data_IF_052828196519
#
_entry.id   IF_052828196519
#
_cell.length_a   1.000
_cell.length_b   1.000
_cell.length_c   1.000
_cell.angle_alpha   90.00
_cell.angle_beta   90.00
_cell.angle_gamma   90.00
#
_symmetry.space_group_name_H-M   'P 1'
#
loop_
_entity.id
_entity.type
_entity.pdbx_description
1 polymer ?
#
# COMPACT_ATOMS: atom_id res chain seq x y z
N UNK A 1 15.33 -46.48 -16.09
CA UNK A 1 16.11 -45.38 -16.79
C UNK A 1 16.49 -45.30 -15.40
N UNK A 2 17.85 -45.49 -16.00
CA UNK A 2 18.97 -45.55 -14.98
C UNK A 2 19.74 -44.21 -14.05
N UNK A 3 19.54 -44.49 -12.68
CA UNK A 3 19.48 -43.81 -11.82
C UNK A 3 20.62 -42.75 -11.99
N UNK A 4 21.80 -43.51 -12.72
CA UNK A 4 22.84 -42.25 -13.22
C UNK A 4 22.60 -40.92 -14.36
N UNK A 5 21.32 -41.27 -14.67
CA UNK A 5 20.99 -39.94 -15.48
C UNK A 5 19.77 -39.18 -15.01
N UNK A 6 19.24 -39.69 -13.86
CA UNK A 6 18.38 -38.99 -13.16
C UNK A 6 18.66 -37.92 -12.27
N UNK A 7 20.45 -38.54 -11.74
CA UNK A 7 21.46 -37.18 -10.86
C UNK A 7 21.48 -36.57 -11.91
N UNK A 8 21.89 -36.68 -13.29
CA UNK A 8 22.73 -36.43 -13.87
C UNK A 8 21.54 -34.64 -14.55
N UNK A 9 20.65 -35.33 -14.45
CA UNK A 9 19.32 -34.24 -14.80
C UNK A 9 18.87 -33.34 -13.29
N UNK A 10 19.10 -33.59 -12.41
CA UNK A 10 18.55 -33.19 -11.53
C UNK A 10 20.20 -31.87 -11.01
N UNK A 11 21.31 -32.47 -11.48
CA UNK A 11 22.39 -31.52 -11.08
C UNK A 11 22.07 -30.59 -12.66
N UNK A 12 22.07 -30.90 -13.86
CA UNK A 12 21.64 -30.00 -14.50
C UNK A 12 20.86 -28.71 -13.91
N UNK A 13 19.40 -29.29 -13.24
CA UNK A 13 18.76 -28.34 -12.89
C UNK A 13 19.20 -27.51 -11.80
N UNK A 14 19.94 -27.66 -10.61
CA UNK A 14 20.66 -27.29 -10.09
C UNK A 14 21.49 -25.90 -10.57
N UNK A 15 22.50 -26.53 -11.72
CA UNK A 15 23.25 -25.50 -11.95
C UNK A 15 22.25 -24.43 -12.67
N UNK A 16 20.97 -24.68 -13.39
CA UNK A 16 20.59 -23.69 -14.55
C UNK A 16 19.53 -22.53 -13.03
N UNK A 17 19.47 -23.24 -11.93
CA UNK A 17 18.66 -22.44 -11.24
C UNK A 17 19.72 -21.40 -10.75
N UNK A 18 21.21 -22.11 -10.20
CA UNK A 18 21.83 -20.80 -9.62
C UNK A 18 22.20 -20.16 -10.61
N UNK A 19 22.49 -19.99 -12.00
CA UNK A 19 22.23 -19.28 -13.37
C UNK A 19 21.54 -18.24 -13.18
N UNK A 20 20.42 -18.69 -12.38
CA UNK A 20 19.36 -17.43 -12.80
C UNK A 20 19.66 -16.47 -11.64
N UNK A 21 20.26 -16.97 -10.29
CA UNK A 21 19.95 -15.83 -9.34
C UNK A 21 21.16 -15.25 -8.94
N UNK A 22 22.19 -15.49 -10.14
CA UNK A 22 23.67 -14.44 -10.59
C UNK A 22 23.47 -14.20 -12.03
N UNK A 23 23.23 -13.13 -11.97
CA UNK A 23 22.71 -12.49 -13.51
C UNK A 23 24.38 -11.48 -14.29
N UNK A 24 24.97 -13.36 -14.68
CA UNK A 24 26.16 -12.75 -15.27
C UNK A 24 25.45 -14.26 -16.86
N UNK A 25 25.90 -13.31 -17.60
CA UNK A 25 25.90 -14.25 -19.31
C UNK A 25 26.75 -15.53 -18.95
N UNK A 26 26.57 -16.54 -18.55
CA UNK A 26 27.50 -18.30 -18.89
C UNK A 26 27.47 -18.54 -20.16
N UNK A 27 28.10 -18.04 -21.00
CA UNK A 27 28.06 -18.63 -22.79
C UNK A 27 28.30 -20.02 -22.84
N UNK A 28 28.60 -20.92 -22.23
CA UNK A 28 28.67 -22.41 -22.12
C UNK A 28 27.13 -23.08 -21.73
N UNK A 29 26.06 -22.25 -21.16
CA UNK A 29 25.09 -22.89 -20.91
C UNK A 29 24.29 -22.77 -21.87
N UNK A 30 24.50 -21.77 -22.93
CA UNK A 30 23.64 -21.39 -23.70
C UNK A 30 24.20 -22.57 -25.22
N UNK A 31 25.38 -22.53 -25.20
CA UNK A 31 25.81 -24.02 -26.44
C UNK A 31 25.67 -25.39 -25.82
N UNK A 32 25.40 -25.69 -24.68
CA UNK A 32 24.82 -26.82 -24.11
C UNK A 32 22.92 -27.33 -24.36
N UNK A 33 22.35 -25.81 -24.29
CA UNK A 33 21.03 -26.23 -24.06
C UNK A 33 21.07 -26.21 -26.51
N UNK A 34 21.26 -25.51 -26.93
CA UNK A 34 21.24 -25.79 -28.30
C UNK A 34 21.97 -26.69 -28.86
N UNK A 35 22.51 -27.58 -28.57
CA UNK A 35 22.88 -28.75 -28.95
C UNK A 35 22.21 -29.88 -28.02
N UNK A 36 21.32 -29.78 -26.99
CA UNK A 36 20.47 -31.01 -26.57
C UNK A 36 19.23 -30.55 -26.94
N UNK A 37 18.71 -29.75 -27.25
CA UNK A 37 17.13 -29.70 -27.71
C UNK A 37 16.94 -29.06 -29.54
N UNK A 38 17.83 -29.10 -30.25
CA UNK A 38 17.72 -28.69 -31.92
C UNK A 38 16.93 -27.86 -32.03
N UNK A 39 17.32 -27.11 -32.99
CA UNK A 39 16.82 -25.12 -33.25
C UNK A 39 15.23 -26.09 -34.05
N UNK A 40 14.49 -25.20 -33.34
CA UNK A 40 13.00 -25.28 -33.93
C UNK A 40 12.66 -23.81 -34.97
N UNK A 41 13.08 -24.40 -35.81
CA UNK A 41 12.80 -22.66 -36.76
C UNK A 41 11.20 -22.92 -37.49
N UNK A 42 10.64 -22.60 -36.43
CA UNK A 42 9.06 -22.36 -37.92
C UNK A 42 8.71 -20.90 -37.85
N UNK A 43 8.84 -20.30 -38.97
CA UNK A 43 8.29 -19.25 -39.71
C UNK A 43 6.60 -19.48 -39.68
N UNK A 44 6.07 -18.80 -39.44
CA UNK A 44 4.76 -18.23 -39.75
C UNK A 44 4.59 -16.55 -39.48
N UNK A 45 4.95 -15.81 -40.46
CA UNK A 45 4.20 -14.38 -41.17
C UNK A 45 2.43 -14.53 -40.87
N UNK A 46 2.21 -13.54 -39.89
CA UNK A 46 0.92 -13.15 -40.01
C UNK A 46 0.78 -11.87 -39.83
N UNK A 47 0.31 -11.18 -41.07
CA UNK A 47 0.47 -9.51 -41.33
C UNK A 47 -1.11 -9.16 -40.51
N UNK A 48 -1.05 -8.10 -39.70
CA UNK A 48 -1.84 -7.35 -38.60
C UNK A 48 -3.14 -6.76 -39.99
N UNK A 49 -3.83 -7.35 -40.76
CA UNK A 49 -5.43 -6.50 -40.93
C UNK A 49 -5.55 -5.54 -40.27
N UNK A 50 -5.33 -4.51 -40.57
CA UNK A 50 -6.39 -3.19 -39.88
C UNK A 50 -7.76 -3.21 -40.44
N UNK A 51 -8.90 -3.17 -39.24
CA UNK A 51 -9.63 -2.64 -38.97
C UNK A 51 -9.93 -1.53 -39.02
N UNK A 52 -11.12 -0.32 -39.87
CA UNK A 52 -11.54 0.85 -40.43
C UNK A 52 -12.49 0.77 -38.71
N UNK A 53 -12.63 1.89 -38.26
CA UNK A 53 -13.56 2.05 -36.97
C UNK A 53 -14.11 3.11 -37.66
N UNK A 54 -15.36 3.18 -38.01
CA UNK A 54 -16.40 4.40 -38.54
C UNK A 54 -16.24 5.74 -37.57
N UNK A 55 -16.13 6.64 -37.77
CA UNK A 55 -16.22 7.68 -36.57
C UNK A 55 -17.74 8.36 -36.45
N UNK A 56 -18.35 7.97 -35.52
CA UNK A 56 -19.81 9.18 -34.97
C UNK A 56 -19.65 10.29 -34.78
N UNK A 57 -19.81 11.41 -35.11
CA UNK A 57 -20.18 12.65 -34.83
C UNK A 57 -21.24 12.67 -33.81
N UNK A 58 -20.49 12.89 -32.92
CA UNK A 58 -21.23 13.62 -31.66
C UNK A 58 -20.88 15.09 -31.52
N UNK A 59 -22.25 15.50 -31.73
CA UNK A 59 -22.31 17.30 -31.78
C UNK A 59 -22.47 17.65 -29.84
N UNK A 60 -21.86 18.58 -28.87
CA UNK A 60 -21.67 18.51 -27.77
C UNK A 60 -20.95 19.84 -27.52
N UNK A 61 -22.26 20.73 -27.65
CA UNK A 61 -22.45 22.16 -27.33
C UNK A 61 -23.04 22.17 -25.68
N UNK A 62 -22.27 22.03 -25.04
CA UNK A 62 -22.53 23.09 -23.35
C UNK A 62 -20.74 23.63 -23.23
N UNK A 63 -20.93 24.82 -22.72
CA UNK A 63 -19.78 25.48 -22.63
C UNK A 63 -19.69 25.56 -21.31
N UNK A 64 -18.66 24.82 -20.67
CA UNK A 64 -18.51 25.64 -19.14
C UNK A 64 -16.84 25.80 -18.92
N UNK A 65 -16.49 26.84 -18.97
CA UNK A 65 -15.08 27.58 -18.58
C UNK A 65 -14.26 27.11 -17.14
N UNK A 66 -13.36 26.38 -17.92
CA UNK A 66 -12.55 26.26 -17.01
C UNK A 66 -10.98 26.72 -17.03
N UNK A 67 -10.53 27.55 -16.05
CA UNK A 67 -9.72 28.14 -16.09
C UNK A 67 -8.09 27.08 -16.09
N UNK A 68 -7.61 27.06 -17.25
CA UNK A 68 -6.50 26.00 -17.84
C UNK A 68 -5.41 26.87 -17.58
N UNK A 69 -4.73 27.25 -16.43
CA UNK A 69 -3.20 28.07 -16.98
C UNK A 69 -2.20 27.04 -17.54
N UNK A 70 -1.15 28.36 -18.26
CA UNK A 70 -0.48 27.54 -18.91
C UNK A 70 0.81 26.48 -18.65
N UNK A 71 0.52 25.47 -19.55
CA UNK A 71 2.12 24.49 -19.27
C UNK A 71 3.50 24.98 -19.99
N UNK A 72 4.09 25.42 -19.17
CA UNK A 72 5.36 26.23 -20.23
C UNK A 72 6.49 25.03 -19.94
N UNK A 73 6.55 24.65 -21.23
CA UNK A 73 7.73 23.34 -21.64
C UNK A 73 9.17 24.30 -21.73
N UNK A 74 10.11 23.82 -21.03
CA UNK A 74 11.31 24.25 -21.18
C UNK A 74 12.15 22.68 -21.49
N UNK A 75 12.79 23.19 -22.84
CA UNK A 75 13.52 22.19 -23.65
C UNK A 75 14.96 22.57 -23.13
N UNK A 76 15.67 21.44 -22.92
CA UNK A 76 16.92 22.37 -22.68
C UNK A 76 17.96 20.70 -23.42
N UNK A 77 18.19 21.69 -24.90
CA UNK A 77 18.82 20.87 -25.97
C UNK A 77 20.20 20.62 -25.36
N UNK A 78 20.91 19.17 -25.51
CA UNK A 78 21.47 18.49 -24.88
C UNK A 78 22.30 18.27 -26.59
N UNK A 79 23.19 18.95 -27.93
CA UNK A 79 23.59 18.39 -28.48
C UNK A 79 24.54 16.74 -28.28
N UNK A 80 24.17 15.63 -28.66
CA UNK A 80 24.55 15.08 -28.43
C UNK A 80 24.14 13.43 -29.01
N UNK A 81 24.25 12.83 -30.14
CA UNK A 81 24.04 11.38 -31.09
C UNK A 81 23.92 10.25 -30.60
N UNK A 82 22.76 9.67 -30.19
CA UNK A 82 22.10 8.38 -30.02
C UNK A 82 20.99 8.78 -29.76
N UNK A 83 19.98 7.82 -30.45
CA UNK A 83 18.83 7.34 -30.28
C UNK A 83 18.05 7.01 -29.06
N UNK A 84 18.11 7.70 -27.91
CA UNK A 84 17.41 7.63 -26.27
C UNK A 84 16.47 7.90 -26.41
N UNK A 85 15.44 7.13 -25.63
CA UNK A 85 13.92 7.51 -25.30
C UNK A 85 14.54 8.52 -24.60
N UNK A 86 13.66 9.66 -24.71
CA UNK A 86 13.75 11.24 -24.08
C UNK A 86 12.52 10.86 -22.95
N UNK A 87 13.32 10.44 -21.57
CA UNK A 87 12.04 10.55 -20.28
C UNK A 87 11.98 11.93 -19.78
N UNK A 88 10.89 12.71 -20.64
CA UNK A 88 10.55 13.99 -20.54
C UNK A 88 10.08 13.91 -18.44
N UNK A 89 11.58 14.94 -17.77
CA UNK A 89 11.43 15.16 -16.48
C UNK A 89 10.67 16.16 -16.23
N UNK A 90 9.43 16.03 -16.02
CA UNK A 90 8.16 16.91 -15.65
C UNK A 90 9.22 17.65 -14.17
N UNK A 91 9.57 18.58 -13.92
CA UNK A 91 9.54 19.42 -12.91
C UNK A 91 8.28 20.33 -12.29
N UNK A 92 8.02 19.71 -11.34
CA UNK A 92 7.11 20.09 -10.34
C UNK A 92 7.23 21.41 -9.93
N UNK A 93 6.98 22.37 -10.66
CA UNK A 93 6.65 23.71 -10.42
C UNK A 93 5.51 24.37 -9.64
N UNK A 94 4.85 23.39 -9.36
CA UNK A 94 3.19 23.58 -8.21
C UNK A 94 3.08 22.18 -7.66
N UNK A 95 3.56 21.08 -6.74
CA UNK A 95 3.50 20.41 -6.14
C UNK A 95 2.37 20.98 -4.94
N UNK A 96 0.63 21.13 -5.20
CA UNK A 96 -0.16 21.18 -4.02
C UNK A 96 -0.22 19.64 -4.21
N UNK A 97 -0.22 18.95 -3.01
CA UNK A 97 -1.11 17.88 -2.99
C UNK A 97 -1.91 18.27 -2.03
N UNK A 98 -3.68 17.46 -2.59
CA UNK A 98 -4.14 17.89 -1.74
C UNK A 98 -4.70 16.92 -0.89
N UNK A 99 -5.30 17.22 0.45
CA UNK A 99 -5.42 16.36 1.82
C UNK A 99 -6.25 15.29 1.17
N UNK A 100 -6.10 14.15 1.81
CA UNK A 100 -6.62 12.86 1.20
C UNK A 100 -7.58 12.76 3.00
N UNK A 101 -7.02 12.85 3.93
CA UNK A 101 -7.66 13.18 5.29
C UNK A 101 -8.43 14.12 4.99
N UNK A 102 -10.02 13.55 5.20
CA UNK A 102 -11.13 14.47 5.61
C UNK A 102 -11.82 14.13 6.37
N UNK A 103 -11.24 15.02 8.16
CA UNK A 103 -11.82 14.95 9.44
C UNK A 103 -13.57 15.57 9.14
N UNK A 104 -14.14 15.02 9.78
CA UNK A 104 -15.55 15.75 9.51
C UNK A 104 -15.69 16.62 10.77
N UNK A 105 -16.12 17.34 10.53
CA UNK A 105 -16.54 18.34 12.17
C UNK A 105 -17.83 17.72 13.35
N UNK A 106 -17.52 18.00 14.09
CA UNK A 106 -18.25 17.58 14.83
C UNK A 106 -19.31 15.83 14.72
N UNK A 107 -18.23 14.89 14.05
CA UNK A 107 -18.54 13.84 13.93
C UNK A 107 -18.21 12.80 15.69
N UNK A 108 -19.28 12.61 16.00
CA UNK A 108 -19.51 11.29 17.11
C UNK A 108 -18.92 9.87 16.36
N UNK A 109 -17.85 9.31 16.75
CA UNK A 109 -17.68 8.51 16.72
C UNK A 109 -18.19 7.12 17.47
N UNK A 110 -18.86 6.07 17.00
CA UNK A 110 -19.29 5.46 17.89
C UNK A 110 -18.34 4.22 17.76
N UNK A 111 -17.39 4.15 18.69
CA UNK A 111 -16.69 3.18 18.89
C UNK A 111 -17.06 1.98 19.76
N UNK A 112 -16.61 0.87 18.90
CA UNK A 112 -16.77 -0.51 19.44
C UNK A 112 -15.91 -1.03 20.53
N UNK A 113 -15.20 -1.46 21.21
CA UNK A 113 -14.20 -1.44 21.95
C UNK A 113 -14.22 -2.15 22.97
N UNK A 114 -13.71 -3.69 22.40
CA UNK A 114 -13.71 -4.91 23.58
C UNK A 114 -12.77 -4.49 25.09
N UNK A 115 -13.12 -4.88 26.06
CA UNK A 115 -12.25 -4.08 27.00
C UNK A 115 -11.26 -5.42 27.89
N UNK A 116 -10.38 -5.29 28.49
CA UNK A 116 -9.68 -3.86 28.51
C UNK A 116 -8.89 -4.09 27.38
N UNK A 117 -8.02 -2.91 26.89
CA UNK A 117 -7.58 -2.51 25.76
C UNK A 117 -5.80 -2.84 26.63
N UNK A 118 -4.80 -3.41 25.55
CA UNK A 118 -3.63 -3.82 25.98
C UNK A 118 -3.04 -2.64 26.76
N UNK A 119 -3.25 -1.15 26.66
CA UNK A 119 -3.02 -0.10 27.40
C UNK A 119 -3.67 0.55 28.89
N UNK A 120 -4.65 -0.49 28.59
CA UNK A 120 -5.33 -0.26 30.21
C UNK A 120 -5.60 -1.42 30.99
N UNK A 121 -4.39 -2.10 30.88
CA UNK A 121 -3.94 -3.12 31.97
C UNK A 121 -2.76 -2.26 32.99
N UNK A 122 -2.73 -2.32 34.78
CA UNK A 122 -1.97 -1.69 35.21
C UNK A 122 -0.20 -1.78 35.24
N UNK A 123 0.44 -0.52 35.16
CA UNK A 123 2.12 -1.72 34.42
C UNK A 123 1.91 -2.00 33.36
N UNK A 124 1.31 -2.00 32.37
CA UNK A 124 1.46 -2.21 30.50
C UNK A 124 3.00 -1.45 30.52
N UNK A 125 3.10 -0.57 30.94
CA UNK A 125 4.43 -0.29 30.26
C UNK A 125 5.89 -0.84 30.00
N UNK A 126 5.72 -1.58 31.18
CA UNK A 126 6.93 -2.77 31.70
C UNK A 126 6.86 -3.90 30.68
N UNK A 127 5.57 -3.93 29.96
CA UNK A 127 5.58 -5.12 28.85
C UNK A 127 6.35 -4.65 27.63
N UNK A 128 6.71 -3.10 27.48
CA UNK A 128 6.98 -2.86 25.97
C UNK A 128 8.71 -3.62 25.40
N UNK A 129 8.63 -4.15 24.44
CA UNK A 129 9.93 -3.90 24.48
C UNK A 129 10.28 -2.86 23.74
N UNK A 130 11.99 -2.92 24.03
CA UNK A 130 12.89 -1.71 23.20
C UNK A 130 13.00 -1.50 21.49
N UNK A 131 12.40 -2.79 20.92
CA UNK A 131 12.14 -2.57 19.22
C UNK A 131 10.87 -3.71 19.06
N UNK A 132 10.09 -3.40 18.30
CA UNK A 132 8.93 -4.17 17.29
C UNK A 132 8.81 -4.13 15.80
N UNK A 133 8.55 -5.25 15.28
CA UNK A 133 8.46 -4.92 13.70
C UNK A 133 7.85 -6.15 13.71
N UNK A 134 6.58 -5.91 12.72
CA UNK A 134 5.69 -7.21 12.43
C UNK A 134 6.12 -7.84 11.04
N UNK A 135 6.87 -6.48 10.12
CA UNK A 135 7.49 -7.25 9.12
C UNK A 135 8.42 -8.29 9.46
N UNK A 136 8.99 -8.63 10.91
CA UNK A 136 10.01 -9.65 11.34
C UNK A 136 9.88 -10.15 12.49
N UNK A 137 9.04 -11.09 12.92
CA UNK A 137 8.96 -11.26 14.20
C UNK A 137 8.88 -12.64 13.94
N UNK A 138 10.34 -13.13 14.87
CA UNK A 138 11.01 -14.08 14.84
C UNK A 138 10.98 -14.63 13.16
N UNK A 139 11.60 -14.11 12.77
CA UNK A 139 11.45 -14.64 11.28
C UNK A 139 10.53 -14.31 10.26
N UNK A 140 9.36 -14.41 11.14
CA UNK A 140 7.97 -14.03 9.83
C UNK A 140 7.37 -12.90 9.71
N UNK A 141 7.73 -12.31 8.41
CA UNK A 141 6.68 -11.52 8.09
C UNK A 141 5.23 -10.88 8.24
N UNK A 142 4.10 -10.62 8.93
CA UNK A 142 3.00 -10.69 8.95
C UNK A 142 2.44 -9.65 7.79
N UNK A 143 3.18 -8.06 7.24
CA UNK A 143 2.77 -7.43 6.66
C UNK A 143 2.19 -8.04 5.43
N UNK A 144 1.29 -7.13 4.77
CA UNK A 144 1.17 -6.96 3.46
C UNK A 144 2.21 -6.25 2.85
N UNK A 145 2.17 -6.73 1.25
CA UNK A 145 2.61 -6.06 0.31
C UNK A 145 2.28 -4.73 0.40
N UNK A 146 3.66 -3.54 0.24
CA UNK A 146 3.31 -2.46 -0.12
C UNK A 146 2.47 -2.01 -1.58
N UNK A 147 1.64 -0.97 -1.31
CA UNK A 147 0.71 -0.50 -2.67
C UNK A 147 1.19 1.08 -2.82
N UNK A 148 0.63 1.61 -4.32
CA UNK A 148 0.58 3.07 -4.51
C UNK A 148 -0.71 2.97 -4.83
N UNK A 149 -1.17 4.58 -4.32
CA UNK A 149 -2.70 4.80 -4.24
C UNK A 149 -2.65 5.77 -5.72
N UNK A 150 -1.62 6.40 -6.08
CA UNK A 150 -1.45 7.23 -7.37
C UNK A 150 -1.35 6.69 -8.91
N UNK A 151 -1.39 5.08 -8.66
CA UNK A 151 -1.61 4.29 -10.06
C UNK A 151 -2.94 3.51 -10.29
N UNK A 152 -3.71 3.34 -11.09
CA UNK A 152 -3.06 4.25 -12.36
C UNK A 152 -2.99 6.03 -12.59
N UNK A 153 -3.85 6.50 -11.80
CA UNK A 153 -4.02 8.09 -11.59
C UNK A 153 -4.19 8.26 -10.26
N UNK A 154 -4.29 9.75 -10.28
CA UNK A 154 -3.93 10.36 -8.60
C UNK A 154 -5.06 10.38 -8.39
N UNK A 155 -5.32 9.39 -7.08
CA UNK A 155 -6.30 9.33 -6.41
C UNK A 155 -6.12 9.40 -4.78
N UNK A 156 -6.64 10.41 -4.10
CA UNK A 156 -6.30 10.87 -2.71
C UNK A 156 -7.30 10.04 -1.59
N UNK A 157 -6.76 8.27 -2.07
CA UNK A 157 -7.13 7.76 -1.04
C UNK A 157 -6.38 6.78 0.28
N UNK A 158 -5.45 8.33 0.94
CA UNK A 158 -4.94 7.70 1.49
C UNK A 158 -5.78 7.28 2.76
N UNK A 159 -6.79 7.52 3.50
CA UNK A 159 -7.66 7.18 4.05
C UNK A 159 -8.40 5.73 3.76
N UNK A 160 -8.03 4.99 2.96
CA UNK A 160 -8.53 4.03 2.52
C UNK A 160 -7.13 3.22 2.88
N UNK A 161 -6.49 3.61 2.24
CA UNK A 161 -5.18 2.45 1.86
C UNK A 161 -4.22 2.55 3.21
N UNK A 162 -4.41 3.18 4.10
CA UNK A 162 -3.27 3.92 5.21
C UNK A 162 -4.40 2.57 6.45
N UNK A 163 -5.89 2.63 6.25
CA UNK A 163 -7.09 1.68 7.32
C UNK A 163 -6.98 0.56 6.77
N UNK A 164 -6.73 0.26 5.76
CA UNK A 164 -6.67 -1.05 4.84
C UNK A 164 -5.02 -1.73 5.17
N UNK A 165 -4.48 -1.24 4.79
CA UNK A 165 -2.78 -1.66 5.32
C UNK A 165 -2.62 -2.06 6.67
N UNK A 166 -3.31 -1.63 7.59
CA UNK A 166 -2.78 -1.83 8.79
C UNK A 166 -4.04 -3.12 9.05
N UNK A 167 -5.27 -2.80 8.76
CA UNK A 167 -6.10 -4.12 8.72
C UNK A 167 -5.66 -5.22 8.26
N UNK A 168 -5.41 -5.16 7.21
CA UNK A 168 -4.71 -6.52 6.19
C UNK A 168 -3.78 -7.34 7.32
N UNK A 169 -2.86 -6.45 7.76
CA UNK A 169 -1.78 -6.76 8.59
C UNK A 169 -2.33 -7.33 10.06
N UNK A 170 -3.18 -6.84 10.64
CA UNK A 170 -3.96 -7.45 12.03
C UNK A 170 -4.61 -8.42 11.47
N UNK A 171 -5.51 -9.01 10.11
CA UNK A 171 -6.07 -10.17 9.67
C UNK A 171 -4.53 -11.21 9.89
N UNK A 172 -3.80 -10.89 9.20
CA UNK A 172 -2.75 -12.03 8.98
C UNK A 172 -2.02 -12.13 10.54
N UNK A 173 -2.06 -11.29 11.32
CA UNK A 173 -1.32 -11.60 13.09
C UNK A 173 -2.64 -12.35 13.30
N UNK A 174 -3.78 -12.39 13.22
CA UNK A 174 -4.80 -12.97 13.57
C UNK A 174 -4.97 -14.38 13.83
N UNK A 175 -4.69 -14.58 11.97
CA UNK A 175 -4.58 -16.04 11.34
C UNK A 175 -3.19 -16.36 11.60
N UNK A 176 -1.94 -16.07 12.50
CA UNK A 176 -0.80 -16.53 12.58
C UNK A 176 -0.17 -17.13 11.45
N UNK A 177 -0.31 -15.71 10.28
CA UNK A 177 -0.14 -15.51 9.07
C UNK A 177 -0.69 -16.71 7.87
N UNK A 178 -1.29 -17.35 8.08
CA UNK A 178 -2.21 -18.66 7.36
C UNK A 178 -2.07 -17.70 5.96
N UNK A 179 -1.50 -18.79 5.02
CA UNK A 179 -2.03 -18.49 3.46
C UNK A 179 -3.08 -19.02 3.72
N UNK A 180 -3.90 -18.38 2.51
CA UNK A 180 -3.74 -16.95 1.82
C UNK A 180 -3.01 -15.84 2.61
N UNK A 181 -2.30 -14.48 2.36
CA UNK A 181 -2.18 -13.33 3.29
C UNK A 181 -3.69 -12.46 3.01
N UNK A 182 -3.97 -11.51 4.07
CA UNK A 182 -5.67 -11.29 3.58
C UNK A 182 -5.16 -10.07 3.01
N UNK A 183 -5.41 -9.17 1.66
CA UNK A 183 -5.54 -8.24 1.26
C UNK A 183 -7.12 -7.59 0.72
N UNK A 184 -7.49 -6.98 1.35
CA UNK A 184 -8.82 -6.31 1.06
C UNK A 184 -8.52 -5.29 0.13
N UNK A 185 -9.90 -5.18 -0.90
CA UNK A 185 -10.00 -3.51 -1.67
C UNK A 185 -10.17 -3.06 -1.31
N UNK A 186 -9.55 -1.66 -1.80
CA UNK A 186 -9.18 -0.24 -1.21
C UNK A 186 -10.45 0.14 -2.32
N UNK A 187 -11.03 -0.16 -3.79
CA UNK A 187 -11.68 0.14 -4.56
C UNK A 187 -12.85 -0.44 -4.16
N UNK A 188 -13.36 -1.25 -4.05
CA UNK A 188 -14.50 -1.66 -3.41
C UNK A 188 -15.47 -0.62 -2.10
N UNK A 189 -13.92 -0.14 -1.34
CA UNK A 189 -14.57 0.84 -0.25
C UNK A 189 -14.67 2.17 -0.96
N UNK A 190 -13.90 2.66 -1.84
CA UNK A 190 -14.19 4.24 -2.34
C UNK A 190 -15.34 3.99 -3.45
N UNK A 191 -15.94 2.88 -3.67
CA UNK A 191 -16.94 2.84 -4.93
C UNK A 191 -18.46 2.82 -3.55
N UNK A 192 -18.06 1.94 -2.71
CA UNK A 192 -19.33 0.93 -1.75
C UNK A 192 -19.52 1.46 -0.50
N UNK A 193 -18.13 2.62 0.17
CA UNK A 193 -18.77 2.89 1.51
C UNK A 193 -19.46 4.55 1.63
N UNK A 194 -19.53 5.06 0.59
CA UNK A 194 -20.44 5.87 0.49
C UNK A 194 -20.06 7.43 1.31
N UNK A 195 -19.24 7.14 1.97
CA UNK A 195 -19.04 8.40 2.89
C UNK A 195 -17.68 9.13 2.64
N UNK A 196 -16.81 8.61 1.41
CA UNK A 196 -15.57 9.24 0.86
C UNK A 196 -15.10 8.96 -0.98
N UNK A 197 -14.03 9.14 -1.01
CA UNK A 197 -14.16 8.90 -2.38
C UNK A 197 -12.31 9.43 -3.03
N UNK A 198 -11.93 9.53 -4.21
CA UNK A 198 -10.17 9.83 -4.53
C UNK A 198 -10.53 11.39 -3.91
N UNK A 199 -11.15 11.87 -3.59
CA UNK A 199 -11.04 13.23 -2.97
C UNK A 199 -10.34 13.54 -1.94
N UNK A 200 -10.65 12.25 -0.64
CA UNK A 200 -10.89 12.13 0.25
C UNK A 200 -11.72 11.22 1.08
N UNK A 201 -11.12 11.22 2.48
CA UNK A 201 -12.30 10.63 3.64
C UNK A 201 -11.50 10.14 4.43
N UNK A 202 -12.27 9.13 5.83
CA UNK A 202 -11.67 9.43 7.38
C UNK A 202 -11.50 7.75 7.27
N UNK A 203 -10.70 7.21 8.05
CA UNK A 203 -10.62 5.71 8.77
C UNK A 203 -11.60 5.51 9.30
N UNK A 204 -12.31 6.44 10.17
CA UNK A 204 -13.66 5.83 10.62
C UNK A 204 -14.61 5.28 9.59
N UNK A 205 -14.62 5.91 8.21
CA UNK A 205 -15.72 5.30 7.29
C UNK A 205 -15.13 4.08 7.43
N UNK A 206 -14.23 3.67 6.80
CA UNK A 206 -13.57 2.03 6.93
C UNK A 206 -14.00 1.26 7.36
N UNK A 207 -14.06 1.85 8.71
CA UNK A 207 -13.89 0.46 9.70
C UNK A 207 -15.29 0.47 10.13
N UNK A 208 -16.05 1.40 9.93
CA UNK A 208 -17.83 1.47 10.13
C UNK A 208 -18.23 0.34 8.86
N UNK A 209 -17.80 0.59 7.33
CA UNK A 209 -17.44 -0.14 6.66
C UNK A 209 -17.71 -1.34 6.53
N UNK A 210 -16.50 -1.62 7.15
CA UNK A 210 -15.90 -3.13 7.32
C UNK A 210 -16.74 -4.15 8.72
N UNK A 211 -16.92 -3.01 9.26
CA UNK A 211 -18.18 -3.97 10.47
C UNK A 211 -19.32 -4.49 10.24
N UNK A 212 -20.01 -3.30 9.07
CA UNK A 212 -21.13 -3.31 9.17
C UNK A 212 -21.65 -4.23 7.54
N UNK A 213 -20.79 -3.89 6.88
CA UNK A 213 -20.76 -4.55 5.56
C UNK A 213 -20.11 -5.64 5.01
N UNK A 214 -19.13 -5.64 5.53
CA UNK A 214 -17.45 -6.37 5.41
C UNK A 214 -16.98 -5.99 4.33
N UNK A 215 -15.35 -6.37 4.57
CA UNK A 215 -14.64 -5.60 2.93
C UNK A 215 -14.40 -6.88 2.52
N UNK A 216 -13.92 -6.85 1.16
CA UNK A 216 -14.32 -7.75 0.11
C UNK A 216 -12.47 -7.94 -0.27
N UNK A 217 -12.00 -8.42 -0.74
CA UNK A 217 -10.82 -9.62 -1.56
C UNK A 217 -10.13 -8.36 -2.76
N UNK A 218 -8.96 -8.40 -2.71
CA UNK A 218 -9.08 -7.06 -4.00
C UNK A 218 -8.95 -7.88 -4.92
N UNK A 219 -9.08 -8.78 -5.32
CA UNK A 219 -9.14 -9.48 -6.42
C UNK A 219 -10.96 -9.40 -6.80
N UNK A 220 -11.55 -9.11 -6.35
CA UNK A 220 -12.89 -9.23 -6.12
C UNK A 220 -13.25 -7.74 -7.06
N UNK A 221 -12.55 -6.82 -6.82
CA UNK A 221 -12.31 -5.46 -7.12
C UNK A 221 -11.37 -4.68 -7.35
N UNK A 222 -10.59 -5.02 -7.93
CA UNK A 222 -8.73 -4.43 -7.81
C UNK A 222 -8.92 -2.87 -8.20
N UNK A 223 -7.90 -2.74 -7.99
CA UNK A 223 -7.90 -0.97 -7.60
C UNK A 223 -7.72 -0.09 -8.69
N UNK A 224 -8.56 0.35 -9.08
CA UNK A 224 -8.46 1.46 -10.34
C UNK A 224 -8.24 3.45 -10.15
N UNK A 225 -7.76 4.00 -8.95
CA UNK A 225 -7.54 5.06 -8.59
C UNK A 225 -8.70 6.13 -9.01
N UNK A 226 -9.93 5.30 -9.50
CA UNK A 226 -11.62 6.20 -9.60
C UNK A 226 -12.06 5.70 -8.97
N UNK A 227 -13.25 7.02 -8.83
CA UNK A 227 -14.70 6.87 -8.01
C UNK A 227 -15.43 6.10 -8.92
N UNK A 228 -16.52 4.83 -8.85
CA UNK A 228 -17.31 4.04 -9.20
C UNK A 228 -18.73 4.15 -8.34
N UNK A 229 -19.62 3.81 -9.28
CA UNK A 229 -21.13 3.46 -8.45
C UNK A 229 -20.74 1.99 -7.89
N UNK A 230 -21.48 1.78 -6.57
CA UNK A 230 -22.00 0.82 -5.76
C UNK A 230 -22.40 0.02 -6.81
N UNK A 231 -22.47 -1.21 -7.46
CA UNK A 231 -23.15 -1.82 -7.99
C UNK A 231 -22.81 -3.28 -7.67
N UNK A 232 -23.24 -4.38 -7.69
CA UNK A 232 -22.97 -6.17 -7.39
C UNK A 232 -21.87 -6.15 -8.03
N UNK A 233 -21.38 -5.89 -9.07
CA UNK A 233 -20.39 -6.07 -9.44
C UNK A 233 -19.09 -5.75 -9.14
N UNK A 234 -18.91 -4.28 -8.75
CA UNK A 234 -18.07 -3.24 -7.74
C UNK A 234 -17.90 -3.66 -6.99
N UNK A 235 -18.87 -4.80 -6.16
CA UNK A 235 -19.08 -5.50 -5.28
C UNK A 235 -17.65 -6.57 -4.76
N UNK A 236 -17.96 -7.07 -5.64
CA UNK A 236 -17.23 -8.74 -6.29
C UNK A 236 -17.98 -9.03 -7.52
N UNK A 237 -16.87 -9.00 -8.81
CA UNK A 237 -17.33 -9.06 -10.45
C UNK A 237 -16.09 -10.19 -10.70
N UNK A 238 -16.67 -10.66 -11.98
CA UNK A 238 -15.54 -11.33 -12.81
C UNK A 238 -16.08 -11.16 -14.01
N UNK A 239 -15.19 -11.58 -15.62
CA UNK A 239 -15.67 -11.60 -16.21
C UNK A 239 -15.04 -12.64 -17.27
N UNK A 240 -15.46 -13.24 -18.26
CA UNK A 240 -15.69 -14.01 -19.19
C UNK A 240 -15.64 -13.16 -20.53
N UNK A 241 -15.08 -13.46 -21.75
CA UNK A 241 -14.58 -13.10 -22.54
C UNK A 241 -15.50 -11.99 -23.66
N UNK A 242 -16.52 -12.45 -23.46
CA UNK A 242 -18.15 -12.07 -23.87
C UNK A 242 -18.99 -11.76 -22.80
N UNK A 243 -18.97 -11.73 -21.73
CA UNK A 243 -19.72 -11.17 -20.48
C UNK A 243 -18.79 -10.83 -18.86
N UNK A 244 -19.44 -9.59 -18.25
CA UNK A 244 -19.27 -9.56 -17.07
C UNK A 244 -20.19 -9.39 -16.06
N UNK A 245 -20.12 -10.25 -14.62
CA UNK A 245 -21.10 -10.52 -13.89
C UNK A 245 -20.75 -10.07 -12.80
N UNK A 246 -21.51 -10.22 -11.67
CA UNK A 246 -21.20 -10.13 -10.03
C UNK A 246 -21.40 -11.47 -9.60
N UNK A 247 -20.21 -11.58 -9.03
CA UNK A 247 -20.16 -12.82 -8.15
C UNK A 247 -20.96 -12.48 -6.98
N UNK A 248 -21.63 -13.61 -6.58
CA UNK A 248 -22.86 -14.46 -5.69
C UNK A 248 -21.83 -13.90 -3.87
N UNK A 249 -21.49 -15.28 -3.89
CA UNK A 249 -20.94 -15.73 -3.17
C UNK A 249 -19.29 -15.74 -3.22
N UNK A 250 -18.78 -14.99 -1.97
CA UNK A 250 -17.53 -14.15 -1.61
C UNK A 250 -17.10 -14.28 0.00
N UNK A 251 -16.32 -14.55 0.02
CA UNK A 251 -15.64 -14.21 1.21
C UNK A 251 -15.63 -12.92 2.26
N UNK A 252 -16.70 -12.24 3.29
CA UNK A 252 -16.18 -10.99 3.83
C UNK A 252 -15.38 -10.65 4.88
N UNK A 253 -14.90 -10.41 4.74
CA UNK A 253 -13.85 -9.87 5.75
C UNK A 253 -14.39 -8.39 7.21
N UNK A 254 -14.76 -9.43 8.16
CA UNK A 254 -15.51 -8.47 9.02
C UNK A 254 -14.32 -8.02 10.39
N UNK A 255 -14.86 -6.80 10.87
CA UNK A 255 -14.09 -6.61 12.23
C UNK A 255 -15.16 -5.97 13.13
N UNK A 256 -14.75 -6.59 14.93
CA UNK A 256 -15.47 -6.60 15.83
C UNK A 256 -15.63 -5.55 16.63
N UNK A 257 -14.49 -4.85 16.52
CA UNK A 257 -14.01 -3.98 17.25
C UNK A 257 -13.25 -2.70 17.10
N UNK A 258 -13.55 -1.48 16.72
CA UNK A 258 -12.58 -0.48 16.02
C UNK A 258 -12.85 0.17 17.49
N UNK A 259 -11.63 1.92 17.09
CA UNK A 259 -11.41 2.69 18.29
C UNK A 259 -10.39 3.53 18.12
N UNK A 260 -10.14 4.80 18.72
CA UNK A 260 -8.58 5.10 18.88
C UNK A 260 -7.95 4.75 19.80
N UNK A 261 -6.48 4.79 19.43
CA UNK A 261 -5.65 5.12 20.47
C UNK A 261 -4.61 6.54 20.44
N UNK A 262 -4.11 6.40 21.12
CA UNK A 262 -3.30 7.87 21.02
C UNK A 262 -2.01 7.80 22.21
N UNK A 263 -0.69 8.49 21.70
CA UNK A 263 0.17 8.86 23.05
C UNK A 263 0.79 7.51 22.48
N UNK A 264 2.48 7.67 23.10
CA UNK A 264 3.36 6.57 22.66
C UNK A 264 3.49 5.40 22.72
N UNK A 265 3.34 5.18 24.57
CA UNK A 265 3.05 3.83 24.86
C UNK A 265 1.93 2.75 24.53
N UNK A 266 0.73 3.55 24.92
CA UNK A 266 -0.71 2.92 24.29
C UNK A 266 -0.12 2.28 22.80
N UNK A 267 0.33 3.31 21.97
CA UNK A 267 0.46 3.25 20.68
C UNK A 267 0.95 1.78 20.27
N UNK A 268 1.98 1.52 21.11
CA UNK A 268 3.51 0.45 21.17
C UNK A 268 2.34 -1.02 21.80
N UNK A 269 2.00 -0.67 22.99
CA UNK A 269 1.10 -1.71 23.26
C UNK A 269 -0.43 -2.47 22.42
N UNK A 270 -0.73 -1.50 22.10
CA UNK A 270 -1.93 -2.15 20.72
C UNK A 270 -1.07 -2.61 19.86
N UNK A 271 0.01 -2.13 18.99
CA UNK A 271 0.42 -2.49 18.06
C UNK A 271 1.49 -4.14 17.91
N UNK A 272 1.87 -3.83 19.52
CA UNK A 272 2.51 -5.37 19.80
C UNK A 272 1.79 -6.30 20.23
N UNK A 273 0.80 -6.06 21.07
CA UNK A 273 -0.52 -7.19 21.03
C UNK A 273 -1.27 -7.80 19.69
N UNK A 274 -1.53 -6.91 18.85
CA UNK A 274 -2.75 -7.03 18.17
C UNK A 274 -2.60 -6.50 16.93
N UNK A 275 -1.36 -6.00 16.79
CA UNK A 275 -0.92 -5.52 15.02
C UNK A 275 -1.01 -4.12 14.86
N UNK A 276 -0.96 -3.49 13.73
CA UNK A 276 -0.38 -2.27 13.17
C UNK A 276 -1.88 -1.54 13.29
N UNK A 277 -1.90 -0.54 13.23
CA UNK A 277 -2.69 0.88 13.54
C UNK A 277 -2.55 1.48 12.16
N UNK A 278 -3.58 2.56 11.61
CA UNK A 278 -3.87 3.51 10.97
C UNK A 278 -3.77 4.81 11.99
N UNK A 279 -2.91 5.96 11.36
CA UNK A 279 -2.41 7.15 12.40
C UNK A 279 -2.36 7.95 10.67
N UNK A 280 -2.59 9.36 11.66
CA UNK A 280 -3.10 10.72 11.23
C UNK A 280 -1.42 11.60 10.77
N UNK A 281 -1.00 12.00 9.90
CA UNK A 281 -0.25 12.57 9.81
C UNK A 281 -0.40 13.73 9.15
N UNK A 282 1.16 15.01 9.48
CA UNK A 282 0.93 16.27 8.86
C UNK A 282 2.07 16.08 7.70
N UNK A 283 1.80 15.58 6.61
CA UNK A 283 2.86 15.41 5.51
C UNK A 283 3.20 16.99 5.06
N UNK A 284 4.38 16.79 4.86
CA UNK A 284 5.22 18.27 4.48
C UNK A 284 5.40 17.80 2.94
N UNK A 285 5.37 19.21 2.14
CA UNK A 285 6.17 18.83 0.62
C UNK A 285 7.55 18.40 0.96
N UNK A 286 8.12 18.81 1.71
CA UNK A 286 9.94 18.29 2.11
C UNK A 286 9.29 16.74 2.07
N UNK A 287 8.76 16.19 3.18
CA UNK A 287 8.49 14.73 3.14
C UNK A 287 8.01 14.12 2.03
N UNK A 288 6.98 14.76 1.33
CA UNK A 288 6.42 14.05 0.31
C UNK A 288 7.69 13.93 -0.69
N UNK A 289 8.27 14.36 -1.45
CA UNK A 289 9.03 14.93 -2.67
C UNK A 289 10.22 14.27 -2.16
N UNK A 290 11.20 14.73 -0.82
CA UNK A 290 12.21 14.57 -0.24
C UNK A 290 12.79 13.22 0.05
N UNK A 291 11.83 12.66 0.88
CA UNK A 291 12.49 11.51 1.79
C UNK A 291 12.90 10.44 0.76
N UNK A 292 14.06 9.93 1.25
CA UNK A 292 14.36 8.49 0.61
C UNK A 292 15.09 7.76 1.47
N UNK A 293 15.33 7.70 2.73
CA UNK A 293 15.18 7.08 3.76
C UNK A 293 15.85 7.90 5.08
N UNK A 294 16.21 6.86 6.19
CA UNK A 294 16.46 7.51 7.75
C UNK A 294 15.80 7.60 8.75
N UNK A 295 16.12 8.34 9.60
CA UNK A 295 14.88 8.66 10.51
C UNK A 295 14.32 10.24 10.29
N UNK A 296 13.40 9.81 9.72
CA UNK A 296 12.47 11.75 9.56
C UNK A 296 12.24 12.32 10.86
N UNK A 297 12.70 13.56 10.34
CA UNK A 297 12.50 14.90 11.48
C UNK A 297 12.44 16.07 10.78
N UNK A 298 11.18 16.62 11.13
CA UNK A 298 10.71 17.99 10.53
C UNK A 298 10.40 18.84 11.43
N UNK A 299 10.22 19.93 12.76
CA UNK A 299 9.73 20.66 12.70
C UNK A 299 8.32 21.55 12.03
N UNK A 300 7.35 20.56 12.28
CA UNK A 300 5.82 21.62 11.50
C UNK A 300 5.00 21.37 12.45
N UNK A 301 4.10 22.34 11.94
CA UNK A 301 2.41 22.92 13.01
C UNK A 301 1.63 22.32 11.45
N UNK A 302 1.94 21.47 10.54
CA UNK A 302 0.75 21.41 9.77
C UNK A 302 -0.37 20.33 10.00
N UNK A 303 -1.33 20.51 9.99
CA UNK A 303 -2.67 19.33 10.40
C UNK A 303 -2.57 18.56 9.72
N UNK A 304 -3.26 17.25 9.96
CA UNK A 304 -3.05 16.04 9.63
C UNK A 304 -4.17 16.35 8.16
N UNK A 305 -3.13 15.48 7.35
CA UNK A 305 -3.57 15.68 5.63
C UNK A 305 -3.63 14.09 5.32
N UNK A 306 -2.74 13.37 5.69
CA UNK A 306 -2.38 11.97 5.00
C UNK A 306 -2.68 10.80 6.38
N UNK A 307 -2.59 9.98 6.03
CA UNK A 307 -3.22 8.29 6.88
C UNK A 307 -2.02 7.43 6.29
N UNK A 308 -1.33 7.25 6.93
CA UNK A 308 -0.37 5.59 7.01
C UNK A 308 -0.81 4.76 8.55
N UNK A 309 0.27 3.87 8.10
CA UNK A 309 -0.01 2.05 8.93
C UNK A 309 1.17 2.46 9.62
N UNK A 310 1.28 2.43 11.01
CA UNK A 310 2.32 2.11 11.97
C UNK A 310 2.36 0.66 12.60
N UNK A 311 3.53 -0.33 11.93
CA UNK A 311 3.40 -1.49 12.01
C UNK A 311 4.70 -1.76 13.23
N UNK A 312 5.44 -0.70 13.74
CA UNK A 312 6.50 -1.00 14.95
C UNK A 312 7.07 0.22 15.38
N UNK A 313 8.58 -0.47 15.84
CA UNK A 313 9.28 0.77 16.38
C UNK A 313 10.50 -0.10 16.60
N UNK A 314 11.79 1.08 16.72
CA UNK A 314 12.82 0.20 16.94
C UNK A 314 13.79 1.75 17.47
N UNK A 315 15.04 1.16 17.98
CA UNK A 315 15.86 2.41 18.45
C UNK A 315 17.51 2.29 17.53
N UNK A 316 17.43 3.92 16.93
CA UNK A 316 18.74 3.44 16.25
C UNK A 316 20.15 3.10 17.06
N UNK A 317 20.92 2.07 17.15
CA UNK A 317 21.98 2.01 17.27
C UNK A 317 23.18 2.71 17.77
N UNK A 318 23.57 3.83 16.85
CA UNK A 318 24.53 4.81 16.42
C UNK A 318 24.25 6.02 17.13
N UNK A 319 22.80 6.45 17.65
CA UNK A 319 22.13 7.96 17.66
C UNK A 319 21.65 7.52 19.04
N UNK A 320 20.93 6.31 19.50
CA UNK A 320 20.45 6.26 20.63
C UNK A 320 18.60 6.68 20.33
N UNK A 321 18.38 7.07 18.89
CA UNK A 321 17.23 7.64 18.67
C UNK A 321 16.20 6.23 18.40
N UNK A 322 15.04 7.12 19.16
CA UNK A 322 13.73 5.74 19.02
C UNK A 322 12.85 6.37 17.90
N UNK A 323 12.09 5.79 17.09
CA UNK A 323 11.51 5.78 15.85
C UNK A 323 10.90 4.89 15.48
N UNK A 324 9.30 5.19 15.30
CA UNK A 324 8.31 4.60 14.36
C UNK A 324 8.74 3.74 12.87
N UNK A 325 8.27 2.69 12.90
CA UNK A 325 8.06 1.87 11.10
C UNK A 325 7.19 1.99 10.86
N UNK A 326 6.77 2.73 9.96
CA UNK A 326 5.75 3.12 9.19
C UNK A 326 5.57 2.68 7.45
N UNK A 327 4.70 2.32 7.41
CA UNK A 327 4.13 1.70 5.79
C UNK A 327 3.23 3.53 5.42
N UNK A 328 3.93 3.76 4.11
CA UNK A 328 3.09 4.78 3.37
C UNK A 328 2.30 3.67 2.09
N UNK A 329 1.81 4.54 1.54
CA UNK A 329 1.18 4.13 -0.06
C UNK A 329 1.42 4.74 -1.27
N UNK A 330 2.59 4.94 -1.55
CA UNK A 330 3.39 5.83 -2.33
C UNK A 330 4.14 5.18 -3.42
N UNK A 331 3.96 3.07 -3.24
CA UNK A 331 4.75 2.34 -3.83
C UNK A 331 6.10 2.31 -3.29
N UNK A 332 6.64 1.31 -3.77
CA UNK A 332 8.17 0.76 -3.15
C UNK A 332 9.11 1.59 -3.63
N UNK A 333 8.65 2.64 -4.83
CA UNK A 333 9.76 3.48 -5.24
C UNK A 333 10.05 4.43 -4.53
N UNK A 334 9.25 4.59 -3.17
CA UNK A 334 9.59 6.25 -2.00
C UNK A 334 9.92 5.04 -0.96
N UNK A 335 10.73 6.39 -0.64
CA UNK A 335 11.58 6.84 0.55
C UNK A 335 11.91 5.34 0.64
N UNK A 336 11.78 4.20 2.10
CA UNK A 336 12.47 2.75 2.19
C UNK A 336 11.76 1.70 1.67
N UNK A 337 11.90 1.67 0.34
CA UNK A 337 10.99 0.59 -0.61
C UNK A 337 9.43 1.03 0.33
N UNK A 338 9.09 1.77 -0.15
CA UNK A 338 7.46 2.07 0.08
C UNK A 338 7.23 2.31 1.67
N UNK A 339 8.38 2.44 2.81
CA UNK A 339 8.31 2.54 4.45
C UNK A 339 8.43 4.33 4.63
N UNK A 340 8.80 4.25 6.02
CA UNK A 340 9.33 4.97 6.51
C UNK A 340 9.65 4.92 7.87
N UNK A 341 10.87 5.42 8.61
CA UNK A 341 11.13 5.72 10.05
C UNK A 341 10.86 7.33 10.40
N UNK A 342 10.21 7.73 11.40
CA UNK A 342 9.77 8.70 11.79
C UNK A 342 10.46 9.01 13.87
N UNK A 343 10.95 9.51 13.99
CA UNK A 343 11.05 10.06 15.39
C UNK A 343 9.84 10.12 16.21
N UNK A 344 10.67 9.29 17.64
CA UNK A 344 9.12 9.09 18.47
C UNK A 344 8.82 10.73 19.18
N UNK A 345 7.95 10.79 20.28
CA UNK A 345 8.11 11.55 21.13
C UNK A 345 8.74 11.68 21.92
N UNK A 346 9.58 10.87 22.51
CA UNK A 346 11.00 10.83 22.96
C UNK A 346 12.15 11.58 22.90
N UNK A 347 11.77 11.63 21.29
CA UNK A 347 13.12 12.38 20.56
C UNK A 347 13.61 14.22 21.02
N UNK A 348 14.49 14.59 21.46
CA UNK A 348 15.03 15.57 21.87
C UNK A 348 14.46 16.17 23.39
N UNK A 349 15.11 15.31 24.52
CA UNK A 349 14.10 14.92 25.48
C UNK A 349 12.75 15.17 25.71
N UNK A 350 11.82 14.61 24.74
CA UNK A 350 10.76 14.62 24.62
C UNK A 350 9.86 15.36 24.26
N UNK A 351 10.47 16.31 23.42
CA UNK A 351 10.45 17.62 22.46
C UNK A 351 9.56 16.47 21.07
N UNK A 352 9.86 15.06 20.90
CA UNK A 352 9.76 14.59 19.70
C UNK A 352 8.71 14.86 18.86
N UNK A 353 7.16 15.58 19.51
CA UNK A 353 6.01 16.01 18.82
C UNK A 353 5.77 17.17 18.11
N UNK A 354 6.73 17.92 18.08
CA UNK A 354 7.38 18.95 17.54
C UNK A 354 7.85 18.61 15.97
N UNK A 355 8.64 17.07 15.76
CA UNK A 355 9.32 16.57 14.96
C UNK A 355 8.59 15.19 14.08
N UNK A 356 7.38 14.69 14.58
CA UNK A 356 7.40 13.38 14.24
C UNK A 356 5.74 13.38 13.25
N UNK A 357 5.59 14.78 12.76
CA UNK A 357 4.64 15.11 11.94
C UNK A 357 2.85 14.90 12.82
N UNK A 358 2.52 15.17 13.78
CA UNK A 358 1.97 14.43 15.03
C UNK A 358 1.71 13.86 15.18
N UNK A 359 2.29 12.14 14.16
CA UNK A 359 1.80 10.93 14.44
C UNK A 359 0.95 10.09 15.32
N UNK A 360 1.45 10.29 16.64
CA UNK A 360 0.81 9.84 18.12
C UNK A 360 -0.50 10.20 18.22
N UNK A 361 -0.71 11.41 18.22
CA UNK A 361 -1.89 12.08 18.00
C UNK A 361 -3.51 11.63 17.18
N UNK A 362 -3.58 10.90 16.43
CA UNK A 362 -4.74 10.20 15.92
C UNK A 362 -4.57 9.02 15.43
N UNK A 363 -4.39 8.06 15.96
CA UNK A 363 -4.17 6.58 15.39
C UNK A 363 -5.58 5.61 15.94
N UNK A 364 -5.91 4.66 15.33
CA UNK A 364 -6.84 3.89 15.08
C UNK A 364 -6.75 2.56 14.65
N UNK A 365 -7.34 1.64 15.77
CA UNK A 365 -7.59 0.12 15.44
C UNK A 365 -8.75 -0.24 15.23
N UNK A 366 -8.67 -1.54 14.35
CA UNK A 366 -9.61 -2.19 14.02
C UNK A 366 -9.25 -3.61 14.16
N UNK A 367 -10.28 -4.38 15.51
CA UNK A 367 -9.58 -5.73 15.44
C UNK A 367 -10.75 -6.97 14.64
N UNK A 368 -10.28 -7.62 13.77
CA UNK A 368 -10.19 -8.47 12.83
C UNK A 368 -11.51 -9.85 13.89
N UNK A 369 -12.54 -10.20 12.60
CA UNK A 369 -13.10 -11.23 13.06
C UNK A 369 -12.83 -11.85 12.32
N UNK A 370 -12.44 -13.18 12.26
CA UNK A 370 -11.34 -14.50 11.84
C UNK A 370 -12.53 -15.44 12.03
N UNK A 371 -13.52 -15.75 12.31
CA UNK A 371 -14.76 -16.41 12.75
C UNK A 371 -15.50 -17.33 10.91
N UNK A 372 -15.23 -16.60 10.53
CA UNK A 372 -15.64 -16.90 8.62
C UNK A 372 -14.51 -17.53 8.27
N UNK A 373 -13.34 -16.94 8.19
CA UNK A 373 -12.43 -17.00 7.67
C UNK A 373 -11.22 -18.70 7.39
N UNK A 374 -11.50 -19.40 8.04
CA UNK A 374 -10.99 -20.90 8.11
C UNK A 374 -11.51 -22.09 7.17
#
# INVERSE_FOLDING_TARGET
MNARLALFALFLLVVACQARYHNTPNRLVNVIISKIYGSFDQESSVEPRRRHVPTDEYDDSDESTEDKAPVHRIVSAIEGSDESDEVEVVQPSRYLRRPCLIKRKNRRYNFVKSYPRPWEHPGFEASIPKEWDWRNVSGVNYCSPNRNQHIPVYCGSCWVFGSTGALNDRFNVARKNRWPQTMVSPQEIIDCNGKGSCQGGDVADVYEHAKKEGLVEEGCNNYKAVNEKCTPFNRCGSCWPDNCFAIQNYTRYFIKDWGQVQGRENMMAEIQSRGPIACSIGATPKFDLNYTGGIYTEKSNLTSNHIVSVSGWGVDKETNTEFWIVRNSWGEAWGERGWFRIVTSTYLNGQGNDFNMGIETDCYFADPDISNLD
#
